data_IF_632720282996
#
_entry.id   IF_632720282996
#
_cell.length_a   1.000
_cell.length_b   1.000
_cell.length_c   1.000
_cell.angle_alpha   90.00
_cell.angle_beta   90.00
_cell.angle_gamma   90.00
#
_symmetry.space_group_name_H-M   'P 1'
#
loop_
_entity.id
_entity.type
_entity.pdbx_description
1 polymer ?
#
# COMPACT_ATOMS: atom_id res chain seq x y z
N UNK A 1 10.97 -7.39 -8.95
CA UNK A 1 9.60 -8.49 -8.10
C UNK A 1 9.45 -9.27 -8.32
N UNK A 2 9.78 -10.87 -7.56
CA UNK A 2 8.56 -11.91 -8.54
C UNK A 2 7.76 -11.91 -7.63
N UNK A 3 6.69 -13.03 -8.15
CA UNK A 3 5.39 -13.45 -7.54
C UNK A 3 5.94 -14.02 -5.94
N UNK A 4 6.93 -15.16 -5.96
CA UNK A 4 7.42 -15.42 -4.61
C UNK A 4 7.40 -14.47 -3.81
N UNK A 5 8.35 -13.51 -4.44
CA UNK A 5 8.85 -12.40 -3.13
C UNK A 5 7.62 -11.44 -2.93
N UNK A 6 6.91 -11.13 -3.62
CA UNK A 6 5.60 -10.17 -3.44
C UNK A 6 5.14 -11.35 -2.00
N UNK A 7 4.76 -12.38 -2.59
CA UNK A 7 4.20 -13.55 -1.62
C UNK A 7 4.67 -12.99 -0.38
N UNK A 8 5.84 -13.80 -0.64
CA UNK A 8 6.77 -13.19 0.88
C UNK A 8 6.87 -12.14 1.69
N UNK A 9 6.40 -11.18 0.60
CA UNK A 9 6.40 -9.48 1.84
C UNK A 9 4.86 -9.62 2.33
N UNK A 10 4.18 -9.89 1.48
CA UNK A 10 2.59 -9.95 1.67
C UNK A 10 2.37 -10.62 3.12
N UNK A 11 2.82 -11.64 3.31
CA UNK A 11 2.33 -12.30 4.31
C UNK A 11 2.85 -11.66 5.69
N UNK A 12 4.23 -11.04 5.75
CA UNK A 12 4.67 -10.38 6.62
C UNK A 12 3.68 -9.12 7.20
N UNK A 13 3.01 -8.31 6.12
CA UNK A 13 2.12 -7.45 6.50
C UNK A 13 0.53 -7.91 7.06
N UNK A 14 0.23 -6.76 7.85
CA UNK A 14 -1.49 -7.06 8.33
C UNK A 14 -2.32 -7.56 7.36
N UNK A 15 -2.76 -8.54 7.42
CA UNK A 15 -3.97 -9.54 6.43
C UNK A 15 -4.80 -8.44 6.22
N UNK A 16 -5.13 -7.77 7.22
CA UNK A 16 -6.74 -7.20 7.60
C UNK A 16 -6.60 -5.41 6.90
N UNK A 17 -5.68 -5.16 6.10
CA UNK A 17 -5.15 -4.07 5.76
C UNK A 17 -5.89 -3.92 4.13
N UNK A 18 -6.02 -2.68 4.15
CA UNK A 18 -6.52 -2.99 1.95
C UNK A 18 -4.73 -2.62 1.26
N UNK A 19 -4.98 -2.86 0.31
CA UNK A 19 -3.52 -2.57 -0.34
C UNK A 19 -3.63 -1.39 -1.44
N UNK A 20 -2.64 -0.67 -1.47
CA UNK A 20 -2.33 0.67 -2.50
C UNK A 20 -1.16 0.35 -3.60
N UNK A 21 -1.65 0.87 -4.74
CA UNK A 21 -0.19 0.98 -5.11
C UNK A 21 0.17 2.68 -5.71
N UNK A 22 1.41 2.54 -6.06
CA UNK A 22 2.00 3.68 -6.42
C UNK A 22 2.54 4.04 -7.62
N UNK A 23 1.33 3.83 -8.59
CA UNK A 23 1.63 3.66 -9.79
C UNK A 23 2.93 3.36 -10.61
N UNK A 24 3.43 2.53 -10.04
CA UNK A 24 4.91 2.16 -10.91
C UNK A 24 4.39 0.65 -11.58
N UNK A 25 5.35 0.77 -12.87
CA UNK A 25 5.16 -0.11 -13.87
C UNK A 25 5.92 -1.45 -13.48
N UNK A 26 7.04 -1.36 -12.27
CA UNK A 26 7.52 -2.06 -11.90
C UNK A 26 7.55 -1.79 -10.50
N UNK A 27 6.62 -3.71 -9.59
CA UNK A 27 7.11 -3.42 -8.15
C UNK A 27 8.31 -3.74 -7.41
N UNK A 28 8.87 -2.96 -6.79
CA UNK A 28 10.30 -3.34 -6.63
C UNK A 28 9.87 -3.27 -4.89
N UNK A 29 9.30 -3.63 -4.08
CA UNK A 29 9.05 -3.42 -2.47
C UNK A 29 7.84 -3.54 -2.38
N UNK A 30 7.39 -4.25 -1.07
CA UNK A 30 5.80 -3.29 -0.09
C UNK A 30 6.43 -3.22 1.11
N UNK A 31 5.13 -2.01 1.68
CA UNK A 31 5.88 -1.39 2.83
C UNK A 31 4.64 -1.44 3.57
N UNK A 32 4.84 -0.90 5.00
CA UNK A 32 3.29 -0.98 5.75
C UNK A 32 3.31 1.01 5.83
N UNK A 33 2.62 1.63 5.42
CA UNK A 33 2.11 2.71 6.08
C UNK A 33 1.51 3.38 7.03
N UNK A 34 1.96 3.76 7.53
CA UNK A 34 0.77 3.82 8.68
C UNK A 34 0.25 5.62 9.46
N UNK A 35 0.65 6.21 7.84
CA UNK A 35 0.18 7.51 8.15
C UNK A 35 -0.45 7.76 6.32
N UNK A 36 -1.35 6.97 5.91
CA UNK A 36 -1.26 6.79 4.19
C UNK A 36 -2.61 8.12 4.03
N UNK A 37 -2.41 8.71 3.07
CA UNK A 37 -3.50 9.38 3.33
C UNK A 37 -4.56 9.77 1.81
N UNK A 38 -5.41 8.80 2.34
CA UNK A 38 -6.85 8.79 1.56
C UNK A 38 -7.68 9.84 1.44
N UNK A 39 -8.14 10.66 0.38
CA UNK A 39 -8.99 11.56 0.59
C UNK A 39 -9.69 11.97 -0.96
N UNK A 40 -10.50 12.68 -1.13
CA UNK A 40 -11.33 13.25 -2.11
C UNK A 40 -10.81 14.16 -2.51
N UNK A 41 -10.31 14.84 -3.82
CA UNK A 41 -9.46 16.11 -4.14
C UNK A 41 -10.82 17.13 -4.28
N UNK A 42 -11.97 16.59 -4.64
CA UNK A 42 -13.15 17.55 -4.38
C UNK A 42 -13.65 18.15 -3.02
N UNK A 43 -13.42 17.05 -1.86
CA UNK A 43 -14.05 17.24 -0.97
C UNK A 43 -13.17 17.76 0.30
N UNK A 44 -11.47 18.10 -0.15
CA UNK A 44 -10.70 18.61 0.48
C UNK A 44 -10.73 18.02 1.91
N UNK A 45 -11.47 16.84 2.00
CA UNK A 45 -11.25 15.82 3.33
C UNK A 45 -10.37 14.50 2.66
N UNK A 46 -9.31 14.71 3.85
CA UNK A 46 -8.04 13.92 4.04
C UNK A 46 -8.02 12.90 5.10
N UNK A 47 -8.49 11.67 5.26
CA UNK A 47 -8.22 10.63 6.31
C UNK A 47 -7.08 9.91 6.35
N UNK A 48 -6.35 9.59 7.35
CA UNK A 48 -4.75 8.84 7.45
C UNK A 48 -5.29 7.78 8.19
N UNK A 49 -4.87 6.75 6.97
CA UNK A 49 -5.50 5.58 7.50
C UNK A 49 -3.63 4.52 6.99
N UNK A 50 -4.07 3.48 8.20
CA UNK A 50 -2.80 2.36 7.41
C UNK A 50 -2.97 1.94 6.55
N UNK A 51 -2.40 1.06 5.68
CA UNK A 51 -1.91 0.96 4.48
C UNK A 51 -0.71 0.08 4.00
N UNK A 52 -0.98 -1.04 3.73
CA UNK A 52 0.27 -1.85 2.69
C UNK A 52 0.35 -1.13 1.18
N UNK A 53 1.31 -0.91 1.25
CA UNK A 53 1.52 0.07 -0.32
C UNK A 53 3.07 -0.83 -0.94
N UNK A 54 2.02 -1.14 -3.01
CA UNK A 54 3.06 -1.63 -3.06
C UNK A 54 4.05 -0.74 -4.15
N UNK A 55 5.19 -0.12 -4.35
CA UNK A 55 5.82 0.35 -5.25
C UNK A 55 6.81 -0.22 -5.79
#
# INVERSE_FOLDING_TARGET
>A
MTVKELIERLEQMPQDLDVYNSDSYEIEDVYLDKEFYVGDPVDLKCDVIEAVVIY
#
